data_IF_589248478639
#
_entry.id   IF_589248478639
#
_cell.length_a   1.000
_cell.length_b   1.000
_cell.length_c   1.000
_cell.angle_alpha   90.00
_cell.angle_beta   90.00
_cell.angle_gamma   90.00
#
_symmetry.space_group_name_H-M   'P 1'
#
loop_
_entity.id
_entity.type
_entity.pdbx_description
1 polymer ?
#
# COMPACT_ATOMS: atom_id res chain seq x y z
N UNK A 1 -15.91 2.16 -9.63
CA UNK A 1 -15.66 3.13 -8.26
C UNK A 1 -15.64 1.48 -7.23
N UNK A 2 -15.71 0.26 -7.55
CA UNK A 2 -15.60 -1.25 -6.78
C UNK A 2 -13.80 -1.16 -7.44
N UNK A 3 -13.47 -1.05 -8.13
CA UNK A 3 -12.10 -1.33 -7.86
C UNK A 3 -10.70 -0.34 -6.81
N UNK A 4 -11.41 0.91 -5.94
CA UNK A 4 -10.46 1.30 -5.44
C UNK A 4 -10.45 0.68 -3.90
N UNK A 5 -11.51 0.58 -3.60
CA UNK A 5 -11.94 0.33 -2.18
C UNK A 5 -11.82 -1.13 -1.80
N UNK A 6 -11.51 -1.88 -3.11
CA UNK A 6 -11.12 -3.26 -3.09
C UNK A 6 -9.46 -3.16 -3.16
N UNK A 7 -8.81 -2.26 -4.05
CA UNK A 7 -7.25 -2.66 -4.13
C UNK A 7 -6.91 -1.70 -2.27
N UNK A 8 -7.71 -0.70 -1.57
CA UNK A 8 -6.80 -0.84 0.00
C UNK A 8 -7.35 -1.93 0.65
N UNK A 9 -8.11 -2.60 0.33
CA UNK A 9 -8.81 -3.42 1.57
C UNK A 9 -7.33 -4.89 1.22
N UNK A 10 -7.30 -4.75 0.26
CA UNK A 10 -5.91 -5.98 -0.34
C UNK A 10 -4.78 -5.42 -0.03
N UNK A 11 -4.22 -4.02 -0.13
CA UNK A 11 -3.08 -3.65 0.69
C UNK A 11 -3.24 -3.26 2.04
N UNK A 12 -4.24 -3.23 2.81
CA UNK A 12 -4.10 -3.56 3.98
C UNK A 12 -3.92 -5.24 4.84
N UNK A 13 -4.52 -5.91 3.99
CA UNK A 13 -4.31 -7.37 4.49
C UNK A 13 -2.78 -7.79 3.95
N UNK A 14 -2.04 -7.27 2.45
CA UNK A 14 -0.97 -7.35 2.23
C UNK A 14 -0.13 -7.06 3.89
N UNK A 15 0.09 -5.77 4.04
CA UNK A 15 0.72 -5.28 5.08
C UNK A 15 0.58 -6.13 6.14
N UNK A 16 -0.86 -6.36 6.83
CA UNK A 16 -0.80 -7.33 7.72
C UNK A 16 0.04 -8.83 7.33
N UNK A 17 0.04 -9.24 6.42
CA UNK A 17 1.19 -10.63 6.31
C UNK A 17 2.43 -10.53 6.66
N UNK A 18 2.77 -9.43 6.57
CA UNK A 18 4.44 -9.66 7.05
C UNK A 18 5.18 -8.05 7.72
N UNK A 19 5.74 -8.10 8.63
CA UNK A 19 6.66 -6.63 9.58
C UNK A 19 6.77 -5.50 8.43
N UNK A 20 7.59 -6.16 7.62
CA UNK A 20 8.20 -4.62 6.35
C UNK A 20 7.63 -5.31 5.12
N UNK A 21 7.70 -4.60 3.81
CA UNK A 21 7.74 -4.71 2.77
C UNK A 21 8.56 -3.55 1.66
N UNK A 22 9.36 -3.78 0.60
CA UNK A 22 9.97 -3.06 0.34
C UNK A 22 8.49 -2.55 -0.67
N UNK A 23 9.04 -1.31 -0.92
CA UNK A 23 7.74 -0.35 -1.61
C UNK A 23 7.62 -0.66 -3.59
N UNK A 24 8.84 -1.73 -3.69
CA UNK A 24 8.81 -2.45 -5.10
C UNK A 24 8.10 -3.29 -4.91
N UNK A 25 8.44 -4.33 -4.40
CA UNK A 25 7.72 -5.75 -3.74
C UNK A 25 6.31 -5.27 -3.59
N UNK A 26 5.69 -4.81 -2.89
CA UNK A 26 4.40 -4.73 -3.01
C UNK A 26 3.59 -4.01 -3.84
N UNK A 27 4.38 -2.80 -4.58
CA UNK A 27 3.80 -2.47 -6.11
C UNK A 27 3.63 -4.16 -6.74
N UNK A 28 4.64 -4.83 -7.18
CA UNK A 28 4.27 -6.09 -7.88
C UNK A 28 3.44 -6.70 -7.23
N UNK A 29 3.31 -6.78 -6.24
CA UNK A 29 2.23 -8.60 -5.29
C UNK A 29 0.85 -7.56 -5.74
N UNK A 30 0.83 -6.07 -5.48
CA UNK A 30 -0.76 -5.85 -6.02
C UNK A 30 -0.98 -5.09 -7.41
N UNK A 31 0.14 -5.64 -8.45
CA UNK A 31 0.09 -4.87 -9.89
C UNK A 31 -0.26 -4.09 -9.55
N UNK A 32 0.47 -3.39 -9.28
CA UNK A 32 0.23 -1.82 -9.93
C UNK A 32 1.61 -1.19 -9.93
N UNK A 33 1.40 0.30 -10.36
CA UNK A 33 2.68 1.02 -10.13
C UNK A 33 3.15 1.30 -9.09
N UNK A 34 4.34 1.69 -8.42
CA UNK A 34 4.91 2.59 -7.53
C UNK A 34 4.02 3.99 -7.15
N UNK A 35 3.75 4.19 -8.46
CA UNK A 35 3.43 5.79 -8.29
C UNK A 35 1.90 5.07 -7.82
N UNK A 36 1.29 4.69 -8.24
CA UNK A 36 -0.31 3.98 -7.82
C UNK A 36 -0.10 3.66 -6.07
N UNK A 37 0.68 2.92 -6.06
CA UNK A 37 0.64 2.42 -4.57
C UNK A 37 1.36 3.91 -3.52
N UNK A 38 2.00 4.73 -3.66
CA UNK A 38 2.38 5.66 -2.77
C UNK A 38 0.61 6.58 -2.76
N UNK A 39 -0.20 6.76 -3.83
CA UNK A 39 -1.26 7.26 -3.66
C UNK A 39 -2.41 6.75 -2.62
N UNK A 40 -2.16 5.55 -3.07
CA UNK A 40 -3.32 4.17 -2.06
C UNK A 40 -2.57 4.67 -0.53
N UNK A 41 -1.01 4.64 -0.63
CA UNK A 41 -0.50 4.58 0.91
C UNK A 41 -1.01 6.13 1.43
N UNK A 42 -0.88 7.42 0.60
CA UNK A 42 -1.31 8.64 0.71
C UNK A 42 -2.90 8.83 1.34
N UNK A 43 -3.56 8.12 0.99
CA UNK A 43 -5.08 7.53 0.79
C UNK A 43 -5.32 7.16 2.55
N UNK A 44 -4.51 5.93 2.47
CA UNK A 44 -4.57 5.11 3.95
C UNK A 44 -4.00 5.85 4.96
N UNK A 45 -2.95 6.87 4.77
CA UNK A 45 -2.79 8.06 6.09
C UNK A 45 -3.76 8.75 6.28
N UNK A 46 -4.61 9.64 5.03
CA UNK A 46 -5.54 10.57 5.32
C UNK A 46 -6.84 9.89 5.88
N UNK A 47 -7.11 8.58 5.63
CA UNK A 47 -8.32 8.09 6.60
C UNK A 47 -8.03 7.37 7.76
N UNK A 48 -6.67 8.14 8.38
CA UNK A 48 -6.51 7.55 9.28
C UNK A 48 -5.55 6.32 9.84
N UNK A 49 -5.32 5.72 8.95
CA UNK A 49 -4.34 4.45 8.77
C UNK A 49 -3.10 5.30 9.43
N UNK A 50 -2.12 4.61 10.30
CA UNK A 50 -0.76 4.66 10.34
C UNK A 50 -0.27 3.67 9.49
N UNK A 51 0.70 3.98 8.55
CA UNK A 51 1.51 3.36 7.48
C UNK A 51 2.83 4.40 7.70
N UNK A 52 3.95 3.15 8.49
CA UNK A 52 5.57 3.78 8.18
C UNK A 52 5.49 3.43 6.76
N UNK A 53 6.31 4.61 6.21
CA UNK A 53 7.19 4.33 5.23
C UNK A 53 8.38 4.64 5.17
N UNK A 54 9.68 3.07 5.48
CA UNK A 54 10.73 4.44 5.78
C UNK A 54 11.44 4.66 4.04
N UNK A 55 12.29 5.71 3.82
CA UNK A 55 13.10 6.05 2.77
C UNK A 55 13.75 4.83 2.31
N UNK A 56 14.29 3.74 1.82
CA UNK A 56 15.00 2.58 1.02
C UNK A 56 16.36 3.21 1.24
N UNK A 57 17.52 2.30 1.37
CA UNK A 57 18.72 2.67 1.85
C UNK A 57 19.16 3.15 0.32
#
# INVERSE_FOLDING_TARGET
>A
MLDTSTRLLRLLSVLQSRRAWTGAGLAERLEVTPRTLRRDIDRLRSLGYTVAAAAGP
#
